data_IF_657419959735
#
_entry.id   IF_657419959735
#
_cell.length_a   1.000
_cell.length_b   1.000
_cell.length_c   1.000
_cell.angle_alpha   90.00
_cell.angle_beta   90.00
_cell.angle_gamma   90.00
#
_symmetry.space_group_name_H-M   'P 1'
#
loop_
_entity.id
_entity.type
_entity.pdbx_description
1 polymer ?
#
# COMPACT_ATOMS: atom_id res chain seq x y z
N UNK A 1 -19.16 -3.77 15.24
CA UNK A 1 -17.57 -3.99 15.72
C UNK A 1 -16.45 -5.28 15.47
N UNK A 2 -16.77 -5.92 15.01
CA UNK A 2 -16.26 -7.50 15.13
C UNK A 2 -15.97 -7.62 13.51
N UNK A 3 -17.18 -6.99 12.11
CA UNK A 3 -16.63 -6.81 10.49
C UNK A 3 -15.32 -5.77 10.66
N UNK A 4 -15.41 -4.75 11.28
CA UNK A 4 -13.81 -4.08 11.45
C UNK A 4 -12.64 -4.20 12.44
N UNK A 5 -12.71 -4.49 13.16
CA UNK A 5 -11.50 -5.58 13.19
C UNK A 5 -10.91 -6.90 12.48
N UNK A 6 -12.02 -7.47 12.01
CA UNK A 6 -11.43 -8.37 10.76
C UNK A 6 -10.65 -7.83 9.41
N UNK A 7 -11.90 -6.54 9.10
CA UNK A 7 -10.81 -6.04 8.15
C UNK A 7 -10.15 -5.39 8.17
N UNK A 8 -9.47 -4.54 9.39
CA UNK A 8 -8.09 -4.26 9.82
C UNK A 8 -7.19 -4.93 9.77
N UNK A 9 -7.40 -6.53 10.29
CA UNK A 9 -6.24 -7.36 10.54
C UNK A 9 -6.14 -8.17 9.37
N UNK A 10 -7.47 -8.31 8.19
CA UNK A 10 -7.13 -8.50 7.09
C UNK A 10 -6.37 -7.91 6.38
N UNK A 11 -6.10 -6.09 6.32
CA UNK A 11 -5.77 -5.41 5.29
C UNK A 11 -4.25 -5.40 5.80
N UNK A 12 -4.14 -5.57 7.40
CA UNK A 12 -2.27 -5.17 8.04
C UNK A 12 -1.55 -6.65 7.58
N UNK A 13 -2.49 -8.01 7.22
CA UNK A 13 -1.69 -9.26 6.70
C UNK A 13 -1.74 -8.97 5.32
N UNK A 14 -2.47 -8.08 4.78
CA UNK A 14 -2.59 -8.26 2.98
C UNK A 14 -1.10 -7.25 2.77
N UNK A 15 -1.05 -6.31 3.90
CA UNK A 15 0.28 -5.55 3.88
C UNK A 15 1.49 -5.84 3.76
N UNK A 16 1.64 -6.93 4.79
CA UNK A 16 2.62 -7.85 5.37
C UNK A 16 3.18 -8.90 4.16
N UNK A 17 2.18 -9.04 3.61
CA UNK A 17 2.45 -10.32 2.38
C UNK A 17 2.94 -9.73 1.01
N UNK A 18 2.53 -8.22 0.69
CA UNK A 18 2.86 -7.78 0.01
C UNK A 18 4.25 -6.94 -0.06
N UNK A 19 4.62 -6.79 1.02
CA UNK A 19 5.57 -6.13 1.77
C UNK A 19 6.64 -7.59 1.35
N UNK A 20 6.43 -8.60 1.84
CA UNK A 20 7.17 -10.02 2.02
C UNK A 20 7.53 -10.54 0.23
N UNK A 21 6.03 -10.35 -0.40
CA UNK A 21 6.59 -10.50 -2.04
C UNK A 21 7.69 -9.68 -2.83
N UNK A 22 7.24 -8.41 -2.27
CA UNK A 22 8.12 -7.18 -3.09
C UNK A 22 9.58 -7.78 -2.67
N UNK A 23 10.18 -8.02 -1.16
CA UNK A 23 11.44 -8.40 -0.88
C UNK A 23 12.01 -9.33 -1.47
N UNK A 24 10.67 -10.56 -1.64
CA UNK A 24 11.92 -11.63 -1.58
C UNK A 24 11.80 -12.08 -3.21
N UNK A 25 11.06 -11.70 -4.14
CA UNK A 25 11.10 -12.24 -5.21
C UNK A 25 11.29 -11.02 -6.47
N UNK A 26 12.36 -12.09 -7.02
CA UNK A 26 13.66 -11.20 -7.93
C UNK A 26 12.50 -11.13 -9.37
N UNK A 27 12.30 -9.87 -9.69
CA UNK A 27 11.37 -9.81 -11.37
C UNK A 27 11.96 -9.34 -12.33
N UNK A 28 13.47 -9.29 -12.15
CA UNK A 28 14.40 -9.50 -13.50
C UNK A 28 13.71 -10.74 -14.09
N UNK A 29 14.77 -11.57 -14.06
CA UNK A 29 14.32 -13.04 -14.91
C UNK A 29 12.54 -12.80 -15.76
N UNK A 30 11.61 -13.10 -14.60
CA UNK A 30 10.22 -12.81 -15.15
C UNK A 30 9.52 -11.73 -15.77
N UNK A 31 10.17 -10.68 -15.78
CA UNK A 31 9.98 -9.56 -17.06
C UNK A 31 10.75 -10.33 -18.29
N UNK A 32 12.31 -10.46 -17.89
CA UNK A 32 12.97 -10.65 -19.38
C UNK A 32 11.93 -12.08 -20.00
N UNK A 33 11.29 -13.26 -19.39
CA UNK A 33 10.69 -14.00 -20.21
C UNK A 33 9.38 -13.58 -20.41
N UNK A 34 8.18 -12.47 -20.00
CA UNK A 34 7.43 -11.79 -20.51
C UNK A 34 7.71 -11.42 -21.75
N UNK A 35 8.69 -10.87 -21.87
CA UNK A 35 9.12 -10.34 -23.45
C UNK A 35 9.47 -11.18 -24.29
N UNK A 36 9.54 -12.48 -23.92
CA UNK A 36 9.37 -13.30 -24.74
C UNK A 36 8.44 -14.52 -24.91
N UNK A 37 7.82 -14.67 -24.50
CA UNK A 37 6.66 -15.49 -23.98
C UNK A 37 5.61 -15.10 -22.51
N UNK A 38 4.36 -14.67 -23.22
CA UNK A 38 3.72 -14.44 -21.96
C UNK A 38 3.15 -15.57 -21.19
N UNK A 39 3.38 -15.23 -19.92
CA UNK A 39 2.86 -16.39 -18.84
C UNK A 39 1.71 -15.32 -17.59
N UNK A 40 0.75 -15.99 -17.69
CA UNK A 40 0.13 -14.95 -16.93
C UNK A 40 0.49 -15.15 -15.63
N UNK A 41 0.61 -16.48 -15.06
CA UNK A 41 1.79 -16.27 -13.75
C UNK A 41 2.74 -15.57 -13.21
N UNK A 42 3.74 -15.35 -14.05
CA UNK A 42 4.76 -14.51 -14.24
C UNK A 42 4.67 -12.93 -13.90
N UNK A 43 3.50 -12.56 -15.01
CA UNK A 43 2.91 -11.15 -15.16
C UNK A 43 2.53 -10.86 -13.70
N UNK A 44 1.89 -11.72 -13.05
CA UNK A 44 0.69 -11.62 -11.38
C UNK A 44 1.90 -11.16 -10.89
N UNK A 45 3.37 -12.09 -11.21
CA UNK A 45 3.73 -12.05 -9.93
C UNK A 45 4.94 -10.78 -9.81
N UNK A 46 5.14 -10.30 -11.48
CA UNK A 46 6.10 -9.11 -12.04
C UNK A 46 4.25 -7.73 -11.44
N UNK A 47 3.64 -7.11 -11.47
CA UNK A 47 2.47 -7.00 -10.72
C UNK A 47 2.32 -6.42 -9.50
N UNK A 48 2.86 -7.73 -8.72
CA UNK A 48 2.75 -7.55 -7.27
C UNK A 48 3.90 -7.40 -6.65
N UNK A 49 5.44 -7.85 -6.82
CA UNK A 49 6.63 -7.71 -6.72
C UNK A 49 7.26 -7.31 -7.06
N UNK A 50 6.94 -6.50 -8.52
CA UNK A 50 8.23 -5.25 -9.06
C UNK A 50 8.20 -3.58 -7.83
N UNK A 51 8.70 -3.51 -7.90
CA UNK A 51 9.03 -2.10 -7.08
C UNK A 51 8.13 -0.92 -7.19
N UNK A 52 8.12 -0.40 -8.09
CA UNK A 52 7.34 0.51 -8.35
C UNK A 52 5.09 0.20 -7.94
N UNK A 53 5.15 -1.06 -8.55
CA UNK A 53 3.55 -1.21 -8.65
C UNK A 53 3.51 -1.78 -6.93
N UNK A 54 4.67 -2.83 -6.61
CA UNK A 54 4.38 -3.07 -4.87
C UNK A 54 4.32 -2.16 -4.18
N UNK A 55 4.76 -0.78 -4.28
CA UNK A 55 5.09 0.10 -3.75
C UNK A 55 3.84 1.39 -3.82
N UNK A 56 3.33 0.88 -4.50
CA UNK A 56 1.90 1.77 -5.10
C UNK A 56 0.31 0.76 -4.19
N UNK A 57 0.81 -0.65 -3.75
CA UNK A 57 0.21 -1.26 -3.12
C UNK A 57 -0.19 -0.85 -2.28
N UNK A 58 1.54 -1.58 -1.44
CA UNK A 58 2.15 -0.63 -0.04
C UNK A 58 1.45 0.25 0.25
N UNK A 59 0.91 1.42 -0.31
CA UNK A 59 0.74 3.13 -0.11
C UNK A 59 -1.07 2.91 -0.04
N UNK A 60 -1.61 2.20 -0.65
CA UNK A 60 -2.49 1.99 -0.94
C UNK A 60 -3.31 1.62 0.50
N UNK A 61 -2.45 0.25 0.56
CA UNK A 61 -3.10 -0.71 2.07
C UNK A 61 -2.66 -0.29 2.88
N UNK A 62 -1.47 0.76 3.55
CA UNK A 62 -1.03 1.87 4.42
C UNK A 62 -2.34 2.73 4.87
N UNK A 63 -2.11 3.32 3.53
CA UNK A 63 -3.22 4.57 4.26
C UNK A 63 -4.62 4.09 4.38
N UNK A 64 -5.43 2.95 3.91
CA UNK A 64 -5.86 2.10 4.33
C UNK A 64 -6.40 1.30 5.75
N UNK A 65 -5.71 0.96 6.00
CA UNK A 65 -5.21 0.54 7.26
C UNK A 65 -5.27 2.16 8.59
N UNK A 66 -4.02 2.98 7.89
CA UNK A 66 -4.53 4.50 9.50
C UNK A 66 -5.87 4.46 9.19
N UNK A 67 -6.36 4.23 7.95
CA UNK A 67 -8.20 5.30 7.87
C UNK A 67 -9.02 4.05 8.99
N UNK A 68 -8.53 2.58 8.85
CA UNK A 68 -9.39 1.52 9.41
C UNK A 68 -9.23 2.15 11.14
N UNK A 69 -7.69 2.08 11.04
CA UNK A 69 -7.15 2.49 12.30
C UNK A 69 -8.00 3.29 13.34
N UNK A 70 -8.15 4.85 12.84
CA UNK A 70 -8.55 5.80 13.02
C UNK A 70 -10.52 5.34 13.44
N UNK A 71 -10.91 4.58 12.70
CA UNK A 71 -12.05 4.34 12.71
C UNK A 71 -12.38 3.38 14.05
N UNK A 72 -11.97 2.63 14.15
CA UNK A 72 -12.23 1.50 15.60
C UNK A 72 -11.64 2.55 16.64
N UNK A 73 -10.76 3.11 16.68
CA UNK A 73 -10.32 4.49 17.86
C UNK A 73 -11.72 5.30 18.04
N UNK A 74 -12.10 5.90 16.88
CA UNK A 74 -13.26 6.91 17.24
C UNK A 74 -14.31 5.93 17.64
N UNK A 75 -14.37 4.53 17.45
CA UNK A 75 -15.67 4.09 17.63
C UNK A 75 -15.34 3.59 19.18
N UNK A 76 -14.01 3.51 20.09
CA UNK A 76 -14.41 3.15 21.37
C UNK A 76 -14.52 4.63 21.81
N UNK A 77 -14.02 5.94 21.27
CA UNK A 77 -14.05 6.80 22.07
C UNK A 77 -15.25 7.73 22.29
N UNK A 78 -16.01 7.33 20.91
CA UNK A 78 -18.13 8.14 21.04
C UNK A 78 -18.86 7.69 20.86
N UNK A 79 -18.64 5.96 20.80
CA UNK A 79 -19.42 4.83 20.29
C UNK A 79 -20.03 4.90 19.38
N UNK A 80 -19.98 3.51 18.93
CA UNK A 80 -20.89 2.83 17.14
C UNK A 80 -21.93 4.01 16.71
N UNK A 81 -23.08 4.35 17.69
CA UNK A 81 -24.45 4.91 17.35
C UNK A 81 -24.60 6.23 16.97
N UNK A 82 -23.05 6.94 17.11
CA UNK A 82 -22.84 8.65 16.85
C UNK A 82 -22.09 8.10 15.97
N UNK A 83 -21.74 7.09 14.90
CA UNK A 83 -21.10 7.36 13.50
C UNK A 83 -21.84 6.99 12.44
N UNK A 84 -22.36 7.88 12.10
CA UNK A 84 -22.83 7.93 10.51
C UNK A 84 -21.77 6.86 9.87
N UNK A 85 -22.42 5.66 9.37
CA UNK A 85 -21.80 4.69 8.44
C UNK A 85 -21.51 4.72 7.46
N UNK A 86 -22.46 5.56 6.37
CA UNK A 86 -22.12 6.33 5.17
C UNK A 86 -21.04 7.64 5.62
N UNK A 87 -20.96 8.14 6.28
CA UNK A 87 -19.71 8.77 6.11
C UNK A 87 -18.21 8.35 6.74
N UNK A 88 -18.54 7.59 7.64
CA UNK A 88 -17.73 6.63 7.90
C UNK A 88 -16.92 5.47 6.60
N UNK A 89 -17.49 4.77 5.99
CA UNK A 89 -16.82 4.21 4.80
C UNK A 89 -16.41 5.43 3.93
N UNK A 90 -16.67 6.39 3.53
CA UNK A 90 -16.06 7.66 2.48
C UNK A 90 -14.91 7.59 3.64
N UNK A 91 -14.89 8.07 4.78
CA UNK A 91 -13.42 8.64 5.17
C UNK A 91 -12.52 7.22 5.24
N UNK A 92 -13.01 5.98 5.30
CA UNK A 92 -12.16 4.50 5.03
C UNK A 92 -11.48 4.69 3.53
N UNK A 93 -12.61 4.68 2.38
CA UNK A 93 -12.14 4.61 1.31
C UNK A 93 -11.37 5.75 0.97
N UNK A 94 -11.57 7.26 1.69
CA UNK A 94 -10.73 8.54 1.40
C UNK A 94 -9.53 7.84 2.06
N UNK A 95 -9.05 7.52 2.92
CA UNK A 95 -7.87 6.50 3.73
C UNK A 95 -6.61 6.19 2.24
N UNK A 96 -7.44 4.79 1.49
CA UNK A 96 -6.65 4.57 0.84
C UNK A 96 -6.24 5.32 -0.73
N UNK A 97 -7.17 6.44 -0.65
CA UNK A 97 -6.85 7.59 -1.90
C UNK A 97 -5.81 8.26 -1.51
N UNK A 98 -5.46 8.62 -0.14
CA UNK A 98 -4.92 9.41 0.51
C UNK A 98 -3.46 8.50 0.04
N UNK A 99 -3.38 7.31 0.46
CA UNK A 99 -2.19 6.59 0.02
C UNK A 99 -1.99 6.62 -1.36
N UNK A 100 -2.52 6.04 -2.12
CA UNK A 100 -2.57 6.45 -3.70
C UNK A 100 -1.83 7.77 -4.15
N UNK A 101 -3.07 8.75 -3.59
CA UNK A 101 -2.04 10.13 -3.89
C UNK A 101 -0.97 10.40 -2.92
N UNK A 102 -0.14 9.70 -2.35
CA UNK A 102 0.84 9.63 -1.90
C UNK A 102 2.42 9.26 -2.86
N UNK A 103 1.55 7.85 -3.18
CA UNK A 103 2.19 7.13 -4.05
C UNK A 103 2.10 7.71 -5.55
N UNK A 104 1.79 8.93 -6.08
CA UNK A 104 2.05 9.08 -7.21
C UNK A 104 2.01 10.69 -7.21
N UNK A 105 2.35 10.82 -6.19
CA UNK A 105 3.32 11.83 -5.52
C UNK A 105 5.18 11.93 -5.47
N UNK A 106 5.35 10.49 -4.79
CA UNK A 106 6.82 10.07 -4.83
C UNK A 106 7.14 9.42 -6.45
N UNK A 107 6.48 8.68 -7.02
CA UNK A 107 7.02 8.11 -8.78
C UNK A 107 6.84 9.41 -9.30
N UNK A 108 6.10 10.25 -9.53
CA UNK A 108 6.52 11.85 -10.31
C UNK A 108 7.35 12.30 -9.84
N UNK A 109 8.08 12.42 -8.12
CA UNK A 109 9.04 13.32 -7.84
C UNK A 109 10.51 12.21 -8.59
N UNK A 110 10.37 10.87 -8.07
CA UNK A 110 11.62 10.27 -8.79
C UNK A 110 11.43 10.06 -10.45
N UNK A 111 11.09 10.15 -10.83
CA UNK A 111 10.97 10.54 -12.24
C UNK A 111 11.56 11.51 -12.72
N UNK A 112 10.89 12.91 -12.05
CA UNK A 112 11.86 13.93 -12.37
C UNK A 112 13.03 14.07 -11.96
N UNK A 113 13.90 13.24 -11.02
CA UNK A 113 14.74 13.15 -10.39
C UNK A 113 15.94 12.40 -11.21
N UNK A 114 15.43 11.20 -11.50
CA UNK A 114 16.34 10.25 -11.65
C UNK A 114 15.87 9.58 -13.69
N UNK A 115 16.83 9.32 -14.17
CA UNK A 115 16.02 8.69 -15.58
C UNK A 115 15.57 7.28 -15.63
N UNK A 116 16.55 6.41 -15.08
CA UNK A 116 15.43 5.05 -15.01
C UNK A 116 15.63 4.89 -13.13
N UNK A 117 14.28 5.19 -12.49
CA UNK A 117 14.44 4.72 -11.21
C UNK A 117 13.62 3.30 -10.89
N UNK A 118 14.38 2.58 -10.02
CA UNK A 118 13.90 1.49 -9.95
C UNK A 118 14.42 0.45 -10.54
N UNK A 119 15.15 0.57 -11.94
CA UNK A 119 15.81 -0.29 -12.41
C UNK A 119 16.52 -1.55 -11.73
N UNK A 120 17.75 -1.44 -10.72
CA UNK A 120 18.18 -1.67 -9.92
C UNK A 120 18.17 -1.93 -8.36
N UNK A 121 16.91 -1.85 -7.98
CA UNK A 121 16.55 -1.68 -6.51
C UNK A 121 17.83 -2.73 -5.26
N UNK A 122 18.03 -2.40 -5.14
CA UNK A 122 19.03 -3.63 -3.92
C UNK A 122 17.66 -3.96 -2.43
N UNK A 123 17.76 -4.75 -2.20
CA UNK A 123 16.85 -4.94 -0.82
C UNK A 123 17.02 -4.30 0.13
N UNK A 124 18.05 -3.59 0.09
CA UNK A 124 18.26 -2.70 1.91
C UNK A 124 17.66 -0.89 1.03
N UNK A 125 17.88 -0.81 -0.39
CA UNK A 125 16.90 0.26 -0.57
C UNK A 125 15.62 0.26 -0.62
N UNK A 126 15.06 -0.80 -1.24
CA UNK A 126 13.67 -1.40 -0.93
C UNK A 126 13.21 -1.66 0.47
N UNK A 127 13.42 -2.35 1.37
CA UNK A 127 13.38 -2.49 2.90
C UNK A 127 13.03 -0.44 3.47
N UNK A 128 14.07 0.43 2.91
CA UNK A 128 13.85 1.73 3.29
C UNK A 128 12.98 2.55 2.99
N UNK A 129 12.20 2.22 1.60
CA UNK A 129 11.76 3.19 0.94
C UNK A 129 9.91 2.57 1.12
N UNK A 130 9.89 1.18 1.57
CA UNK A 130 9.08 0.77 1.21
C UNK A 130 8.17 0.70 2.53
N UNK A 131 9.49 0.61 3.95
CA UNK A 131 8.61 1.28 5.20
C UNK A 131 8.11 2.95 5.39
N UNK A 132 9.38 3.67 4.73
CA UNK A 132 9.22 5.42 4.57
C UNK A 132 7.70 5.18 4.28
N UNK A 133 7.41 4.62 2.68
CA UNK A 133 5.94 5.30 2.20
C UNK A 133 4.44 4.92 2.95
N UNK A 134 5.14 3.18 3.62
CA UNK A 134 3.79 2.83 4.27
C UNK A 134 3.59 3.81 5.69
N UNK A 135 4.60 3.81 6.06
CA UNK A 135 4.18 5.11 7.07
C UNK A 135 3.76 6.54 6.92
N UNK A 136 4.14 7.03 5.83
CA UNK A 136 3.20 8.46 5.32
C UNK A 136 1.93 8.05 4.78
N UNK A 137 1.72 7.10 3.74
CA UNK A 137 0.20 6.56 3.61
C UNK A 137 -0.54 6.47 4.64
N UNK A 138 0.04 5.64 5.76
CA UNK A 138 -0.76 5.05 6.94
C UNK A 138 -1.00 6.31 7.64
N UNK A 139 0.15 7.39 7.80
CA UNK A 139 -0.51 9.13 8.79
C UNK A 139 -1.36 9.73 7.96
N UNK A 140 -1.55 9.56 6.36
CA UNK A 140 -2.16 10.52 5.39
C UNK A 140 -3.61 9.86 5.75
N UNK A 141 -3.72 8.26 5.54
CA UNK A 141 -5.03 7.56 5.70
C UNK A 141 -5.84 7.95 7.49
N UNK A 142 -4.78 7.71 8.57
CA UNK A 142 -5.44 7.66 9.68
C UNK A 142 -5.67 9.53 9.97
N UNK A 143 -5.36 10.38 10.05
CA UNK A 143 -5.30 11.56 9.92
C UNK A 143 -5.52 11.92 11.72
N UNK A 144 -4.93 12.50 12.52
CA UNK A 144 -5.06 12.26 13.70
C UNK A 144 -5.45 13.62 13.99
N UNK A 145 -6.68 14.02 13.49
CA UNK A 145 -7.40 15.59 13.63
C UNK A 145 -8.77 15.04 14.62
#
# INVERSE_FOLDING_TARGET
MLPKYFLTFACLTLWLLTFSIGAFIDTNPLRAGLNQQFVFRDFLLVVLAWTPTNLGILSILAGLSGALCHSLLRGLEVGEEQISPIKESSRILGGAIAGLMFYLSLMAGAFLLMNEPFDVTTKEQYFRISGVVSLIAFLAGFRPD
#
